data_IF_065302199241
#
_entry.id   IF_065302199241
#
_cell.length_a   1.000
_cell.length_b   1.000
_cell.length_c   1.000
_cell.angle_alpha   90.00
_cell.angle_beta   90.00
_cell.angle_gamma   90.00
#
_symmetry.space_group_name_H-M   'P 1'
#
loop_
_entity.id
_entity.type
_entity.pdbx_description
1 polymer ?
#
# COMPACT_ATOMS: atom_id res chain seq x y z
N UNK A 1 -3.87 5.83 16.79
CA UNK A 1 -3.75 6.49 15.39
C UNK A 1 -1.72 7.18 15.42
N UNK A 2 -1.96 8.07 16.38
CA UNK A 2 -0.61 8.18 16.54
C UNK A 2 0.35 7.80 17.24
N UNK A 3 -0.23 6.60 18.15
CA UNK A 3 0.69 5.37 18.54
C UNK A 3 1.65 4.55 17.98
N UNK A 4 1.20 4.05 16.56
CA UNK A 4 2.42 3.75 16.40
C UNK A 4 3.26 4.23 15.39
N UNK A 5 3.18 5.51 15.20
CA UNK A 5 4.35 6.26 14.89
C UNK A 5 4.90 6.97 15.65
N UNK A 6 4.60 7.23 16.86
CA UNK A 6 4.97 7.93 18.27
C UNK A 6 6.42 6.77 18.55
N UNK A 7 5.54 5.45 18.75
CA UNK A 7 6.12 4.29 19.37
C UNK A 7 7.42 4.12 18.48
N UNK A 8 7.38 3.95 16.79
CA UNK A 8 8.48 3.78 16.20
C UNK A 8 9.50 4.94 16.41
N UNK A 9 9.20 6.17 16.38
CA UNK A 9 9.91 7.49 16.75
C UNK A 9 10.73 7.68 18.10
N UNK A 10 9.79 6.61 19.87
CA UNK A 10 10.27 6.08 20.27
C UNK A 10 11.52 5.01 20.18
N UNK A 11 10.97 4.13 20.11
CA UNK A 11 11.90 3.00 19.48
C UNK A 11 13.08 3.94 19.10
N UNK A 12 12.94 4.10 17.70
CA UNK A 12 14.53 5.02 17.12
C UNK A 12 14.81 5.67 17.74
N UNK A 13 14.51 6.91 18.74
CA UNK A 13 14.96 7.81 19.64
C UNK A 13 15.65 6.99 20.81
N UNK A 14 15.06 6.27 21.09
CA UNK A 14 15.64 5.38 22.90
C UNK A 14 16.72 4.32 21.96
N UNK A 15 16.87 4.02 20.80
CA UNK A 15 18.19 3.42 20.52
C UNK A 15 19.20 4.23 19.78
N UNK A 16 19.78 5.63 20.24
CA UNK A 16 20.30 6.49 20.22
C UNK A 16 19.97 7.05 18.99
N UNK A 17 19.69 6.80 17.71
CA UNK A 17 19.04 7.56 16.48
C UNK A 17 18.64 8.44 16.37
N UNK A 18 18.51 9.56 16.01
CA UNK A 18 17.95 10.06 14.74
C UNK A 18 17.41 10.36 13.63
N UNK A 19 16.06 10.87 13.46
CA UNK A 19 15.38 10.39 11.98
C UNK A 19 16.06 10.91 10.75
N UNK A 20 16.77 12.21 11.31
CA UNK A 20 17.76 13.10 10.43
C UNK A 20 19.14 12.26 9.72
N UNK A 21 19.41 11.77 10.53
CA UNK A 21 20.64 10.87 10.43
C UNK A 21 20.31 9.78 9.08
N UNK A 22 21.26 8.98 8.99
CA UNK A 22 21.29 7.76 8.03
C UNK A 22 21.32 6.69 9.13
N UNK A 23 20.15 5.72 8.61
CA UNK A 23 20.11 4.78 10.30
C UNK A 23 20.62 3.38 9.17
N UNK A 24 21.60 2.57 10.18
CA UNK A 24 22.30 1.79 10.25
C UNK A 24 21.91 0.29 10.98
N UNK A 25 20.50 -0.15 10.92
CA UNK A 25 19.52 -0.85 11.41
C UNK A 25 19.93 -2.59 10.66
N UNK A 26 19.95 -3.14 11.89
CA UNK A 26 20.17 -4.27 11.40
C UNK A 26 18.90 -5.18 10.76
N UNK A 27 18.92 -6.25 9.96
CA UNK A 27 18.05 -6.14 8.40
C UNK A 27 16.36 -6.43 9.40
N UNK A 28 16.82 -7.64 10.65
CA UNK A 28 15.55 -7.98 11.06
C UNK A 28 14.88 -7.08 11.60
N UNK A 29 15.25 -5.70 12.31
CA UNK A 29 15.03 -4.89 13.17
C UNK A 29 13.86 -3.58 11.94
N UNK A 30 14.69 -3.48 10.86
CA UNK A 30 14.27 -2.86 9.72
C UNK A 30 12.57 -3.87 9.18
N UNK A 31 12.62 -5.09 9.34
CA UNK A 31 11.74 -5.54 8.99
C UNK A 31 10.28 -5.59 9.79
N UNK A 32 10.82 -6.03 11.26
CA UNK A 32 9.96 -5.67 12.33
C UNK A 32 9.02 -4.02 12.43
N UNK A 33 9.91 -3.13 12.55
CA UNK A 33 9.46 -1.88 12.64
C UNK A 33 8.74 -1.37 11.19
N UNK A 34 9.39 -1.73 10.01
CA UNK A 34 8.36 -1.43 8.88
C UNK A 34 6.55 -2.05 8.60
N UNK A 35 6.57 -3.59 9.79
CA UNK A 35 5.14 -4.01 9.33
C UNK A 35 4.79 -3.17 10.58
N UNK A 36 5.51 -2.60 11.47
CA UNK A 36 4.45 -1.85 12.34
C UNK A 36 3.93 -0.78 11.98
N UNK A 37 4.67 -0.17 11.12
CA UNK A 37 4.59 1.39 10.47
C UNK A 37 3.45 1.13 9.64
N UNK A 38 3.74 -0.02 9.05
CA UNK A 38 2.19 -0.22 8.25
C UNK A 38 0.90 -0.53 8.05
N UNK A 39 0.83 -1.43 9.86
CA UNK A 39 -0.14 -1.80 10.06
C UNK A 39 -0.79 -0.35 10.80
N UNK A 40 0.09 0.46 11.74
CA UNK A 40 -0.21 1.75 11.80
C UNK A 40 -1.05 2.36 11.12
N UNK A 41 -0.30 2.42 10.32
CA UNK A 41 -0.71 3.52 8.59
C UNK A 41 -1.85 2.92 8.14
N UNK A 42 -2.45 1.99 8.00
CA UNK A 42 -3.11 0.92 7.62
C UNK A 42 -4.52 1.03 8.76
N UNK A 43 -4.71 1.14 10.21
CA UNK A 43 -5.57 1.52 11.35
C UNK A 43 -5.60 3.44 10.85
N UNK A 44 -4.68 3.96 10.70
CA UNK A 44 -4.95 5.27 10.28
C UNK A 44 -5.89 5.56 9.20
N UNK A 45 -5.27 5.15 8.21
CA UNK A 45 -6.08 5.21 7.01
C UNK A 45 -7.47 4.73 6.83
N UNK A 46 -8.13 3.75 7.61
CA UNK A 46 -9.30 3.22 7.91
C UNK A 46 -9.73 4.11 9.00
N UNK A 47 -9.50 4.41 10.17
CA UNK A 47 -9.94 5.28 10.45
C UNK A 47 -10.32 7.07 9.80
N UNK A 48 -9.98 6.88 9.63
CA UNK A 48 -9.54 8.66 8.35
C UNK A 48 -10.75 8.26 7.54
N UNK A 49 -10.88 7.51 7.07
CA UNK A 49 -12.19 6.76 5.64
C UNK A 49 -13.36 6.08 6.13
N UNK A 50 -13.65 5.80 7.86
CA UNK A 50 -14.85 5.76 8.84
C UNK A 50 -14.83 7.16 8.67
N UNK A 51 -14.31 7.81 9.28
CA UNK A 51 -14.84 9.42 9.94
C UNK A 51 -15.02 10.20 8.70
N UNK A 52 -14.67 10.11 7.35
CA UNK A 52 -15.41 10.77 6.28
C UNK A 52 -16.76 10.18 5.20
N UNK A 53 -16.73 8.93 5.58
CA UNK A 53 -17.61 7.88 5.04
C UNK A 53 -19.12 7.42 5.48
N UNK A 54 -20.06 7.24 5.16
CA UNK A 54 -21.46 6.73 5.82
C UNK A 54 -21.97 5.91 5.82
N UNK A 55 -22.87 5.37 6.57
CA UNK A 55 -23.19 4.07 6.65
C UNK A 55 -22.68 2.53 6.83
N UNK A 56 -22.25 1.48 5.43
CA UNK A 56 -21.51 0.79 5.71
C UNK A 56 -20.62 0.76 5.48
N UNK A 57 -19.81 1.42 4.84
CA UNK A 57 -18.44 1.91 4.68
C UNK A 57 -17.88 2.73 5.99
N UNK A 58 -18.43 3.30 6.90
CA UNK A 58 -17.98 3.75 7.92
C UNK A 58 -17.59 2.47 8.83
N UNK A 59 -18.66 2.06 9.14
CA UNK A 59 -18.66 0.37 9.75
C UNK A 59 -17.50 0.09 9.34
N UNK A 60 -17.42 -0.50 8.36
CA UNK A 60 -16.64 -1.39 7.27
C UNK A 60 -15.06 -0.94 8.09
N UNK A 61 -14.96 0.44 7.61
CA UNK A 61 -13.86 1.03 7.37
C UNK A 61 -13.31 1.40 9.61
N UNK A 62 -14.00 1.35 10.05
CA UNK A 62 -13.95 1.55 11.72
C UNK A 62 -13.54 0.59 12.03
N UNK A 63 -14.01 -0.61 11.76
CA UNK A 63 -13.96 -2.96 12.11
C UNK A 63 -12.43 -2.74 11.59
N UNK A 64 -12.04 -2.56 10.14
CA UNK A 64 -10.79 -2.53 9.64
C UNK A 64 -9.82 -1.97 10.60
N UNK A 65 -10.35 -0.60 10.82
CA UNK A 65 -9.24 0.15 12.14
C UNK A 65 -9.03 -0.49 12.72
N UNK A 66 -10.10 -1.00 13.75
CA UNK A 66 -9.69 -1.87 14.56
C UNK A 66 -8.76 -2.93 15.02
N UNK A 67 -9.07 -3.56 13.85
CA UNK A 67 -8.43 -5.13 13.36
C UNK A 67 -6.64 -4.48 13.03
N UNK A 68 -6.79 -3.48 12.57
CA UNK A 68 -5.35 -3.52 12.12
C UNK A 68 -4.32 -2.43 13.45
N UNK A 69 -5.09 -1.99 14.22
CA UNK A 69 -4.64 -1.18 15.58
C UNK A 69 -4.07 -2.69 16.38
N UNK A 70 -5.23 -3.16 16.50
CA UNK A 70 -4.82 -4.70 17.13
C UNK A 70 -3.31 -5.21 17.34
N UNK A 71 -3.61 -5.66 15.61
CA UNK A 71 -2.43 -6.60 15.11
C UNK A 71 -1.26 -5.65 15.24
N UNK A 72 -1.18 -3.98 15.32
CA UNK A 72 -0.04 -3.18 15.31
C UNK A 72 0.43 -3.62 16.74
N UNK A 73 -0.57 -3.58 18.13
CA UNK A 73 -0.29 -3.77 19.26
C UNK A 73 0.71 -4.90 19.70
N UNK A 74 0.01 -6.16 18.95
CA UNK A 74 0.34 -7.37 19.06
C UNK A 74 1.59 -7.55 18.91
N UNK A 75 2.24 -7.07 17.81
CA UNK A 75 3.37 -7.22 16.81
C UNK A 75 4.24 -6.58 17.54
N UNK A 76 4.14 -5.48 18.91
CA UNK A 76 4.99 -5.05 19.65
C UNK A 76 5.63 -5.70 20.15
N UNK A 77 4.41 -6.19 21.13
CA UNK A 77 5.02 -7.43 22.22
C UNK A 77 5.34 -8.68 21.59
N UNK A 78 4.85 -9.53 20.30
CA UNK A 78 5.75 -10.37 19.74
C UNK A 78 7.30 -10.32 19.37
N UNK A 79 7.08 -8.49 19.21
CA UNK A 79 8.55 -8.35 18.56
C UNK A 79 9.53 -7.96 19.99
N UNK A 80 9.03 -7.76 20.92
CA UNK A 80 10.19 -7.52 21.90
C UNK A 80 10.65 -6.15 21.87
N UNK A 81 10.08 -5.02 21.13
CA UNK A 81 10.24 -3.61 21.39
C UNK A 81 9.17 -3.07 22.37
N UNK A 82 10.62 -2.42 23.19
CA UNK A 82 9.63 -1.77 24.52
C UNK A 82 9.35 -0.83 24.25
N UNK A 83 8.20 -0.84 24.65
CA UNK A 83 7.88 0.36 24.70
C UNK A 83 7.35 1.15 25.89
N UNK A 84 7.00 2.40 26.03
CA UNK A 84 6.59 2.49 27.32
C UNK A 84 4.96 2.30 27.54
N UNK A 85 5.04 2.19 28.77
CA UNK A 85 3.39 1.42 29.60
C UNK A 85 2.61 3.04 28.88
N UNK A 86 3.22 4.32 28.61
CA UNK A 86 2.40 4.89 28.48
C UNK A 86 1.59 5.66 27.14
N UNK A 87 2.60 4.91 26.00
CA UNK A 87 2.30 4.82 24.99
C UNK A 87 1.18 3.39 24.49
N UNK A 88 1.39 2.13 25.57
CA UNK A 88 0.53 1.15 25.12
C UNK A 88 -0.39 1.37 25.52
N UNK A 89 -0.86 2.32 27.06
CA UNK A 89 -2.03 2.35 27.46
C UNK A 89 -3.05 3.29 26.80
N UNK A 90 -2.12 4.36 25.98
CA UNK A 90 -3.09 5.62 24.86
C UNK A 90 -3.22 4.87 23.48
N UNK A 91 -2.69 3.54 23.12
CA UNK A 91 -3.13 2.74 21.95
C UNK A 91 -4.15 1.87 22.23
N UNK A 92 -4.25 1.18 23.55
CA UNK A 92 -5.83 0.78 23.86
C UNK A 92 -6.64 1.06 24.12
N UNK A 93 -6.81 2.42 24.11
CA UNK A 93 -7.67 3.96 24.44
C UNK A 93 -8.32 3.99 23.29
N UNK A 94 -7.34 4.27 22.44
CA UNK A 94 -7.83 4.66 21.21
C UNK A 94 -8.64 3.60 20.31
N UNK A 95 -8.17 2.32 20.13
CA UNK A 95 -8.97 1.23 19.77
C UNK A 95 -10.30 1.07 20.58
N UNK A 96 -10.04 0.79 22.14
CA UNK A 96 -11.69 1.27 22.74
C UNK A 96 -12.66 1.96 21.80
N UNK A 97 -12.35 3.42 21.89
CA UNK A 97 -12.82 4.67 21.74
C UNK A 97 -12.99 4.15 19.80
N UNK A 98 -12.22 3.40 18.76
CA UNK A 98 -12.65 3.12 17.82
C UNK A 98 -14.03 1.85 17.65
N UNK A 99 -13.47 1.44 18.44
CA UNK A 99 -14.37 -0.04 18.32
C UNK A 99 -15.75 0.14 19.24
N UNK A 100 -16.45 0.76 20.03
CA UNK A 100 -17.41 1.91 20.39
C UNK A 100 -18.13 2.24 19.46
N UNK A 101 -17.00 3.23 18.99
CA UNK A 101 -18.06 3.99 17.49
C UNK A 101 -17.89 2.31 16.20
N UNK A 102 -17.66 2.27 15.95
CA UNK A 102 -17.90 0.95 14.75
C UNK A 102 -19.15 0.16 15.40
N UNK A 103 -19.24 -0.09 16.63
CA UNK A 103 -20.40 -1.04 17.17
C UNK A 103 -21.71 -0.72 16.98
N UNK A 104 -21.85 1.00 17.31
CA UNK A 104 -23.18 1.84 17.35
C UNK A 104 -22.98 1.51 15.77
N UNK A 105 -22.34 2.38 14.88
CA UNK A 105 -22.80 2.03 13.48
C UNK A 105 -22.96 1.04 12.57
N UNK A 106 -22.74 -0.27 12.94
CA UNK A 106 -22.88 -1.13 12.87
C UNK A 106 -24.04 -2.02 13.63
N UNK A 107 -24.83 -1.38 14.41
CA UNK A 107 -26.17 -1.64 15.14
C UNK A 107 -27.41 -0.77 14.81
N UNK A 108 -26.96 -0.12 13.67
CA UNK A 108 -28.03 1.18 13.27
C UNK A 108 -28.15 -0.10 11.58
N UNK A 109 -27.72 -1.14 11.34
CA UNK A 109 -28.41 -1.91 10.38
C UNK A 109 -28.19 -1.92 8.77
N UNK A 110 -26.97 -1.05 8.22
CA UNK A 110 -26.51 -0.85 7.02
C UNK A 110 -26.32 -2.01 6.18
N UNK A 111 -26.86 -2.54 5.21
CA UNK A 111 -26.87 -3.63 4.34
C UNK A 111 -25.63 -3.80 3.53
N UNK A 112 -25.23 -4.86 3.52
CA UNK A 112 -23.52 -4.54 2.72
C UNK A 112 -24.08 -4.57 1.28
N UNK A 113 -22.90 -3.92 0.78
CA UNK A 113 -23.15 -3.69 -0.94
C UNK A 113 -22.90 -4.90 -1.63
N UNK A 114 -23.31 -5.43 -2.53
CA UNK A 114 -22.74 -6.44 -3.17
C UNK A 114 -21.83 -6.39 -4.10
N UNK A 115 -20.32 -6.93 -3.94
CA UNK A 115 -19.38 -6.79 -4.27
C UNK A 115 -19.99 -7.91 -5.61
N UNK A 116 -20.18 -7.58 -6.41
CA UNK A 116 -19.83 -8.77 -7.57
C UNK A 116 -18.88 -8.48 -8.39
N UNK A 117 -17.78 -10.07 -9.27
CA UNK A 117 -16.74 -10.20 -9.77
C UNK A 117 -17.78 -10.81 -11.37
N UNK A 118 -17.84 -10.59 -12.44
CA UNK A 118 -18.16 -11.46 -13.49
C UNK A 118 -16.78 -12.68 -13.40
N UNK A 119 -17.18 -13.54 -13.99
CA UNK A 119 -16.14 -14.31 -14.56
C UNK A 119 -14.81 -14.13 -15.11
N UNK A 120 -14.72 -13.25 -16.34
CA UNK A 120 -13.90 -12.69 -16.89
C UNK A 120 -13.00 -11.75 -15.98
N UNK A 121 -13.50 -10.72 -15.00
CA UNK A 121 -12.57 -9.45 -13.88
C UNK A 121 -11.89 -10.85 -13.40
N UNK A 122 -12.23 -11.85 -12.92
CA UNK A 122 -11.61 -12.56 -12.24
C UNK A 122 -10.49 -13.15 -12.85
N UNK A 123 -10.56 -13.77 -14.29
CA UNK A 123 -9.58 -14.53 -14.94
C UNK A 123 -8.64 -13.02 -15.26
N UNK A 124 -9.14 -11.94 -15.39
CA UNK A 124 -8.69 -10.80 -15.81
C UNK A 124 -7.58 -10.88 -14.72
N UNK A 125 -7.86 -10.68 -13.34
CA UNK A 125 -7.36 -10.44 -11.95
C UNK A 125 -6.16 -11.52 -12.31
N UNK A 126 -6.42 -12.51 -12.08
CA UNK A 126 -5.24 -13.71 -12.17
C UNK A 126 -4.53 -13.51 -13.53
N UNK A 127 -4.70 -13.59 -14.66
CA UNK A 127 -3.23 -13.05 -15.60
C UNK A 127 -3.18 -11.92 -15.63
N UNK A 128 -3.17 -10.82 -14.68
CA UNK A 128 -2.65 -9.24 -14.79
C UNK A 128 -2.10 -9.68 -13.74
N UNK A 129 -2.25 -10.32 -12.58
CA UNK A 129 -1.25 -10.37 -11.42
C UNK A 129 -0.19 -11.25 -11.81
N UNK A 130 -0.39 -12.33 -12.70
CA UNK A 130 0.95 -13.11 -12.70
C UNK A 130 1.69 -12.33 -14.07
N UNK A 131 1.15 -11.37 -14.86
CA UNK A 131 1.92 -10.47 -15.60
C UNK A 131 2.43 -9.63 -14.48
N UNK A 132 1.82 -8.78 -13.84
CA UNK A 132 2.62 -8.01 -12.79
C UNK A 132 3.66 -8.71 -12.16
N UNK A 133 3.56 -9.52 -11.60
CA UNK A 133 4.36 -10.72 -10.84
C UNK A 133 5.86 -10.91 -12.01
N UNK A 134 5.43 -11.72 -13.04
CA UNK A 134 6.34 -11.98 -13.66
C UNK A 134 7.24 -10.66 -14.62
N UNK A 135 6.62 -9.81 -15.00
CA UNK A 135 7.77 -8.35 -14.92
C UNK A 135 8.57 -7.47 -14.25
N UNK A 136 7.69 -7.58 -12.64
CA UNK A 136 8.08 -7.28 -11.68
C UNK A 136 9.85 -8.14 -11.41
N UNK A 137 9.61 -9.28 -11.18
CA UNK A 137 10.61 -10.12 -10.60
C UNK A 137 11.76 -10.29 -11.40
N UNK A 138 11.43 -10.26 -12.99
CA UNK A 138 11.74 -10.32 -13.46
C UNK A 138 13.10 -9.11 -13.88
N UNK A 139 12.60 -7.91 -13.89
CA UNK A 139 13.10 -6.59 -13.80
C UNK A 139 14.02 -6.48 -12.57
N UNK A 140 13.30 -6.79 -11.37
CA UNK A 140 13.57 -6.91 -10.18
C UNK A 140 14.99 -7.23 -9.46
N UNK A 141 15.62 -8.70 -10.69
CA UNK A 141 16.82 -9.07 -10.08
C UNK A 141 17.62 -8.69 -10.80
N UNK A 142 17.54 -7.80 -12.28
CA UNK A 142 18.63 -7.30 -13.10
C UNK A 142 19.04 -5.71 -12.46
N UNK A 143 18.08 -4.76 -11.97
CA UNK A 143 18.05 -3.66 -11.80
C UNK A 143 17.31 -3.32 -10.17
N UNK A 144 18.42 -4.09 -8.97
CA UNK A 144 18.52 -3.46 -7.60
C UNK A 144 18.98 -2.05 -7.80
N UNK A 145 18.10 -1.57 -6.43
CA UNK A 145 18.03 -0.54 -6.27
C UNK A 145 19.35 -0.02 -5.71
N UNK A 146 20.12 1.14 -5.73
CA UNK A 146 21.43 1.25 -4.86
C UNK A 146 21.13 1.57 -3.26
N UNK A 147 19.40 2.17 -3.09
CA UNK A 147 19.08 2.05 -1.46
C UNK A 147 18.70 1.03 -0.77
N UNK A 148 18.88 -0.51 -1.46
CA UNK A 148 18.02 -1.40 -1.56
C UNK A 148 16.13 -1.70 -1.67
N UNK A 149 16.14 -2.68 -1.85
CA UNK A 149 14.92 -2.87 -2.55
C UNK A 149 15.28 -3.33 -4.21
N UNK A 150 14.42 -3.13 -4.86
CA UNK A 150 14.34 -3.41 -6.46
C UNK A 150 13.07 -2.34 -6.90
N UNK A 151 12.50 -1.94 -8.27
CA UNK A 151 11.93 -1.64 -9.46
C UNK A 151 10.46 -2.43 -9.66
N UNK A 152 9.80 -1.55 -9.34
CA UNK A 152 8.63 -2.28 -9.77
C UNK A 152 8.11 -2.06 -10.99
N UNK A 153 9.04 -2.39 -12.33
CA UNK A 153 8.50 -1.76 -13.76
C UNK A 153 7.03 -2.55 -14.15
N UNK A 154 6.57 -3.96 -13.30
CA UNK A 154 5.14 -4.37 -13.38
C UNK A 154 4.06 -3.11 -13.29
N UNK A 155 4.47 -1.70 -12.87
CA UNK A 155 3.27 -1.32 -12.30
C UNK A 155 2.35 -0.74 -13.66
N UNK A 156 3.25 -0.82 -14.63
CA UNK A 156 2.99 -0.18 -16.10
C UNK A 156 1.46 -1.51 -16.25
N UNK A 157 1.69 -2.79 -15.79
CA UNK A 157 0.88 -3.99 -15.91
C UNK A 157 -0.18 -3.65 -15.09
N UNK A 158 -0.08 -2.81 -13.83
CA UNK A 158 -1.33 -2.39 -13.07
C UNK A 158 -1.91 -0.85 -13.39
N UNK A 159 -1.30 -0.80 -14.21
CA UNK A 159 -2.44 0.90 -14.61
C UNK A 159 -3.08 0.00 -15.90
N UNK A 160 -2.03 -0.56 -16.93
CA UNK A 160 -3.38 -1.17 -17.91
C UNK A 160 -4.90 -1.84 -17.63
N UNK A 161 -4.10 -3.07 -16.80
CA UNK A 161 -5.46 -3.23 -15.59
C UNK A 161 -6.57 -2.66 -14.97
N UNK A 162 -5.82 -1.74 -14.20
CA UNK A 162 -6.57 -0.88 -13.79
C UNK A 162 -7.72 0.15 -14.66
N UNK A 163 -7.14 0.83 -15.90
CA UNK A 163 -7.59 1.19 -16.88
C UNK A 163 -8.57 0.82 -17.83
N UNK A 164 -8.44 -0.49 -17.75
CA UNK A 164 -9.49 -1.45 -18.66
C UNK A 164 -10.51 -1.95 -17.97
N UNK A 165 -10.07 -2.63 -16.85
CA UNK A 165 -11.25 -2.85 -15.93
C UNK A 165 -12.05 -2.27 -14.52
N UNK A 166 -11.25 -1.21 -14.05
CA UNK A 166 -11.84 0.12 -12.88
C UNK A 166 -10.79 -0.17 -11.75
N UNK A 167 -11.15 0.44 -11.15
CA UNK A 167 -10.67 0.75 -9.35
C UNK A 167 -10.50 -0.70 -8.59
N UNK A 168 -11.63 -1.60 -8.60
CA UNK A 168 -11.91 -2.90 -8.08
C UNK A 168 -10.77 -3.83 -8.21
N UNK A 169 -10.10 -3.95 -9.77
CA UNK A 169 -9.69 -5.13 -10.46
C UNK A 169 -8.48 -4.49 -9.97
N UNK A 170 -7.98 -3.04 -10.76
CA UNK A 170 -6.56 -2.72 -10.30
C UNK A 170 -5.96 -2.66 -8.86
N UNK A 171 -7.06 -2.51 -8.23
CA UNK A 171 -6.45 -2.51 -6.80
C UNK A 171 -6.11 -3.87 -6.30
N UNK A 172 -6.44 -5.10 -6.42
CA UNK A 172 -6.50 -6.42 -6.11
C UNK A 172 -5.25 -6.82 -7.16
N UNK A 173 -4.85 -6.65 -8.66
CA UNK A 173 -3.62 -6.71 -9.24
C UNK A 173 -2.59 -6.20 -9.17
N UNK A 174 -2.76 -5.32 -8.43
CA UNK A 174 -1.96 -4.27 -7.83
C UNK A 174 -0.90 -4.96 -6.26
N UNK A 175 -1.85 -5.47 -5.63
CA UNK A 175 -1.72 -5.72 -4.43
C UNK A 175 -1.32 -7.63 -4.54
N UNK A 176 -1.83 -8.14 -5.07
CA UNK A 176 -1.49 -9.91 -5.27
C UNK A 176 -0.50 -9.89 -6.21
N UNK A 177 -0.03 -9.05 -7.50
CA UNK A 177 0.96 -9.33 -8.46
C UNK A 177 2.35 -8.51 -7.80
N UNK A 178 2.08 -7.45 -6.79
CA UNK A 178 3.31 -6.83 -6.54
C UNK A 178 3.93 -7.79 -5.12
N UNK A 179 2.83 -8.45 -4.58
CA UNK A 179 3.42 -9.44 -3.16
C UNK A 179 4.09 -10.54 -3.67
N UNK A 180 3.55 -11.37 -5.14
CA UNK A 180 3.77 -12.65 -5.91
C UNK A 180 5.22 -12.42 -6.08
N UNK A 181 5.51 -11.10 -6.82
CA UNK A 181 7.25 -10.46 -6.99
C UNK A 181 7.89 -10.59 -6.09
N UNK A 182 7.60 -9.49 -5.08
CA UNK A 182 8.14 -10.01 -3.58
C UNK A 182 8.42 -11.22 -2.79
N UNK A 183 7.51 -11.86 -2.82
CA UNK A 183 7.81 -13.47 -2.08
C UNK A 183 9.19 -14.04 -3.40
N UNK A 184 8.87 -13.91 -4.70
CA UNK A 184 10.03 -14.82 -5.59
C UNK A 184 11.13 -13.87 -5.52
N UNK A 185 11.45 -12.69 -5.64
CA UNK A 185 12.48 -11.99 -5.24
C UNK A 185 12.77 -12.40 -4.33
N UNK A 186 12.06 -12.63 -2.81
CA UNK A 186 12.90 -12.67 -1.83
C UNK A 186 12.77 -11.47 -1.15
N UNK A 187 12.42 -10.39 -1.08
CA UNK A 187 11.69 -9.26 -0.56
C UNK A 187 10.92 -9.06 0.68
N UNK A 188 11.81 -8.98 1.72
CA UNK A 188 11.06 -9.33 3.14
C UNK A 188 9.90 -8.34 3.86
N UNK A 189 9.91 -7.38 3.20
CA UNK A 189 8.70 -6.43 3.11
C UNK A 189 7.29 -6.47 2.31
N UNK A 190 7.53 -7.67 1.67
CA UNK A 190 5.88 -7.82 0.61
C UNK A 190 4.47 -6.66 1.35
N UNK A 191 4.49 -6.91 2.47
CA UNK A 191 3.26 -6.65 3.67
C UNK A 191 3.30 -5.20 3.30
N UNK A 192 4.34 -4.04 2.61
CA UNK A 192 4.25 -2.91 2.67
C UNK A 192 4.05 -2.33 1.26
N UNK A 193 4.06 -3.21 0.38
CA UNK A 193 3.30 -3.31 -1.23
C UNK A 193 2.33 -3.85 -1.20
N UNK A 194 1.05 -4.28 -0.69
CA UNK A 194 -0.10 -4.48 -0.41
C UNK A 194 -1.04 -2.71 -0.34
N UNK A 195 -1.01 -2.28 0.46
CA UNK A 195 -1.52 -1.08 0.54
C UNK A 195 -0.77 -0.22 -0.54
N UNK A 196 0.56 -0.13 -0.57
CA UNK A 196 1.40 1.15 -1.71
C UNK A 196 0.47 0.40 -3.16
N UNK A 197 0.74 -1.21 -3.48
CA UNK A 197 0.73 -1.07 -4.74
C UNK A 197 -1.02 -1.04 -4.99
N UNK A 198 -1.85 -2.02 -3.97
CA UNK A 198 -2.90 -1.82 -4.03
C UNK A 198 -4.02 -0.73 -3.82
N UNK A 199 -3.67 0.81 -3.09
CA UNK A 199 -4.19 1.69 -3.64
C UNK A 199 -3.30 2.69 -5.19
N UNK A 200 -1.96 2.30 -5.55
CA UNK A 200 -2.30 2.91 -6.54
C UNK A 200 -2.96 1.72 -7.94
N UNK A 201 -3.29 0.84 -7.88
CA UNK A 201 -4.29 0.28 -8.55
C UNK A 201 -5.58 0.94 -8.73
N UNK A 202 -5.94 1.33 -7.27
CA UNK A 202 -7.45 1.53 -7.04
C UNK A 202 -7.47 3.11 -7.70
N UNK A 203 -6.18 3.77 -7.25
CA UNK A 203 -6.42 5.40 -7.83
C UNK A 203 -6.32 5.40 -9.35
N UNK A 204 -5.14 4.58 -9.75
CA UNK A 204 -5.43 4.72 -11.60
C UNK A 204 -6.84 4.34 -12.07
N UNK A 205 -7.91 2.94 -11.55
CA UNK A 205 -8.56 2.73 -11.92
C UNK A 205 -9.47 3.63 -12.39
N UNK A 206 -9.42 4.61 -10.91
CA UNK A 206 -10.76 5.65 -11.76
C UNK A 206 -10.76 6.16 -12.78
N UNK A 207 -9.44 6.27 -13.71
CA UNK A 207 -9.28 6.54 -14.70
C UNK A 207 -10.42 5.70 -15.96
N UNK A 208 -10.72 4.85 -15.76
CA UNK A 208 -11.58 3.74 -16.31
C UNK A 208 -12.26 4.72 -17.41
N UNK A 209 -12.60 4.54 -18.75
CA UNK A 209 -13.62 5.58 -19.65
C UNK A 209 -13.25 7.20 -19.56
N UNK A 210 -12.23 7.84 -19.05
CA UNK A 210 -11.70 9.21 -18.91
C UNK A 210 -10.95 8.92 -19.53
N UNK A 211 -10.90 10.30 -20.61
CA UNK A 211 -10.20 10.95 -21.48
C UNK A 211 -8.49 10.48 -21.05
N UNK A 212 -7.51 10.48 -22.39
CA UNK A 212 -6.36 10.40 -21.76
C UNK A 212 -5.28 10.94 -20.64
N UNK A 213 -5.67 12.17 -21.17
CA UNK A 213 -5.02 12.88 -19.92
C UNK A 213 -5.41 12.78 -18.38
N UNK A 214 -6.47 12.32 -18.33
CA UNK A 214 -6.82 11.87 -17.02
C UNK A 214 -6.72 10.65 -16.72
N UNK A 215 -5.94 9.89 -17.22
CA UNK A 215 -6.06 8.66 -16.88
C UNK A 215 -4.63 8.83 -16.95
N UNK A 216 -4.23 9.57 -17.48
CA UNK A 216 -2.14 9.73 -17.23
C UNK A 216 -2.23 10.52 -15.99
N UNK A 217 -2.98 11.54 -15.23
CA UNK A 217 -2.93 12.25 -13.69
C UNK A 217 -3.36 11.31 -12.62
N UNK A 218 -4.51 10.46 -13.46
CA UNK A 218 -4.75 8.92 -12.47
C UNK A 218 -3.80 8.25 -12.15
N UNK A 219 -2.77 7.72 -13.20
CA UNK A 219 -1.63 6.57 -12.92
C UNK A 219 -0.43 7.25 -12.05
N UNK A 220 -0.55 8.59 -12.40
CA UNK A 220 0.76 9.48 -11.82
C UNK A 220 0.15 9.75 -10.26
N UNK A 221 -0.75 10.04 -9.88
CA UNK A 221 -1.36 10.04 -8.21
C UNK A 221 -1.17 8.75 -7.91
N UNK A 222 -1.73 7.80 -8.19
CA UNK A 222 -1.58 6.39 -7.90
C UNK A 222 -0.30 6.39 -7.32
N UNK A 223 0.64 6.13 -8.49
CA UNK A 223 1.85 5.84 -8.09
C UNK A 223 2.67 6.95 -7.11
N UNK A 224 2.73 8.04 -7.08
CA UNK A 224 3.03 9.23 -6.03
C UNK A 224 2.44 8.47 -4.77
N UNK A 225 1.17 8.08 -4.38
CA UNK A 225 0.95 7.14 -3.12
C UNK A 225 1.72 6.09 -3.06
N UNK A 226 1.80 5.69 -4.15
CA UNK A 226 2.98 3.98 -3.76
C UNK A 226 3.94 4.31 -3.25
N UNK A 227 4.75 5.64 -3.88
CA UNK A 227 6.01 6.19 -3.54
C UNK A 227 5.95 6.73 -2.01
N UNK A 228 5.16 7.28 -1.98
CA UNK A 228 4.83 7.84 -0.59
C UNK A 228 4.62 7.61 0.45
N UNK A 229 3.78 5.65 0.04
CA UNK A 229 3.91 4.65 1.06
C UNK A 229 5.24 4.08 1.78
N UNK A 230 5.91 3.89 0.28
CA UNK A 230 7.58 3.33 0.70
C UNK A 230 8.17 4.63 1.37
N UNK A 231 8.09 5.54 1.24
CA UNK A 231 8.94 6.61 1.84
C UNK A 231 8.46 6.68 3.24
N UNK A 232 7.35 6.49 3.52
CA UNK A 232 7.09 6.89 5.19
C UNK A 232 7.50 5.75 5.69
N UNK A 233 7.34 4.41 5.09
CA UNK A 233 8.09 3.25 5.88
C UNK A 233 10.12 3.82 6.09
N UNK A 234 10.31 4.16 4.80
CA UNK A 234 12.04 4.29 4.53
C UNK A 234 12.58 5.41 5.57
N UNK A 235 11.69 6.38 5.91
CA UNK A 235 11.97 7.43 6.87
C UNK A 235 12.26 6.90 8.22
N UNK A 236 11.64 5.97 8.81
CA UNK A 236 11.79 5.09 9.84
C UNK A 236 13.35 4.28 9.96
N UNK A 237 13.35 3.45 8.79
CA UNK A 237 14.32 2.07 8.48
C UNK A 237 15.29 2.53 8.06
N UNK A 238 15.84 3.95 7.35
CA UNK A 238 16.75 4.50 6.56
C UNK A 238 17.35 5.67 7.00
N UNK A 239 16.26 6.53 7.37
CA UNK A 239 16.58 7.79 7.37
C UNK A 239 16.18 8.70 6.63
N UNK A 240 15.88 9.62 7.46
CA UNK A 240 15.42 11.28 6.06
C UNK A 240 16.00 11.12 4.46
N UNK A 241 17.49 11.58 4.59
CA UNK A 241 18.19 11.42 3.79
C UNK A 241 18.26 10.60 2.57
N UNK A 242 18.20 9.36 2.68
CA UNK A 242 18.24 8.05 2.20
C UNK A 242 16.43 7.97 1.72
N UNK A 243 15.85 7.90 2.31
CA UNK A 243 14.25 7.88 2.39
C UNK A 243 13.97 9.35 1.12
N UNK A 244 14.57 9.82 0.83
CA UNK A 244 14.33 11.30 -0.17
C UNK A 244 14.82 10.71 -1.17
N UNK A 245 15.64 10.29 -1.22
CA UNK A 245 16.59 10.05 -2.80
C UNK A 245 15.70 8.85 -3.04
N UNK A 246 15.41 7.96 -2.23
CA UNK A 246 14.36 6.48 -2.69
C UNK A 246 13.10 7.29 -3.00
N UNK A 247 12.25 8.04 -2.84
CA UNK A 247 11.33 8.43 -3.21
C UNK A 247 11.17 9.81 -4.70
N UNK A 248 12.67 10.36 -4.64
CA UNK A 248 12.77 10.93 -6.18
C UNK A 248 12.78 9.66 -7.23
N UNK A 249 13.68 8.46 -6.86
CA UNK A 249 13.78 7.69 -7.65
C UNK A 249 12.31 6.69 -8.25
N UNK A 250 11.78 6.35 -6.98
CA UNK A 250 10.31 5.83 -6.97
C UNK A 250 9.08 6.86 -7.84
N UNK A 251 9.22 7.99 -7.90
CA UNK A 251 8.45 9.11 -8.80
C UNK A 251 9.22 9.14 -10.46
N UNK A 252 10.61 9.46 -10.28
CA UNK A 252 10.63 10.28 -11.50
C UNK A 252 11.22 9.02 -12.35
N UNK A 253 12.08 7.75 -11.85
CA UNK A 253 11.86 6.74 -12.43
C UNK A 253 10.88 5.52 -12.36
N UNK A 254 10.87 4.73 -11.27
CA UNK A 254 9.45 3.76 -11.82
C UNK A 254 8.40 4.06 -12.20
N UNK A 255 7.63 5.11 -11.39
CA UNK A 255 6.37 5.75 -12.46
C UNK A 255 6.51 6.39 -13.57
N UNK A 256 7.39 7.33 -13.66
CA UNK A 256 7.45 7.57 -14.93
C UNK A 256 7.65 6.70 -16.21
N UNK A 257 8.49 5.84 -15.84
CA UNK A 257 8.65 4.52 -16.48
C UNK A 257 7.62 3.90 -16.80
N UNK A 258 6.91 3.53 -16.29
CA UNK A 258 4.96 2.80 -15.89
C UNK A 258 4.27 3.46 -16.58
N UNK A 259 4.33 4.69 -16.55
CA UNK A 259 3.56 5.43 -17.41
C UNK A 259 3.46 5.68 -19.03
N UNK A 260 5.01 5.72 -19.17
CA UNK A 260 5.12 5.90 -20.54
C UNK A 260 4.95 4.57 -21.57
N UNK A 261 5.43 3.56 -20.44
CA UNK A 261 5.26 1.86 -21.22
C UNK A 261 3.24 2.25 -21.32
N UNK A 262 2.75 2.14 -20.32
CA UNK A 262 1.52 2.17 -20.28
C UNK A 262 0.40 2.86 -21.65
N UNK A 263 1.08 4.14 -22.02
CA UNK A 263 0.58 4.79 -22.52
C UNK A 263 0.98 4.34 -24.04
N UNK A 264 2.00 3.62 -23.98
CA UNK A 264 2.11 3.02 -25.31
C UNK A 264 1.35 1.30 -25.45
N UNK A 265 1.49 1.17 -24.50
CA UNK A 265 0.97 -0.45 -24.90
C UNK A 265 -0.50 -0.35 -24.81
N UNK A 266 -1.54 0.43 -23.36
CA UNK A 266 -2.87 0.17 -23.62
C UNK A 266 -3.39 0.54 -24.92
N UNK A 267 -3.51 1.25 -25.91
CA UNK A 267 -4.40 1.32 -27.06
C UNK A 267 -3.81 0.52 -28.07
N UNK A 268 -2.80 -0.57 -27.62
CA UNK A 268 -2.67 -1.55 -28.99
C UNK A 268 -3.28 -2.59 -27.87
N UNK A 269 -3.51 -2.86 -27.13
CA UNK A 269 -4.11 -3.67 -26.30
C UNK A 269 -6.34 -4.20 -26.25
N UNK A 270 -6.24 -2.63 -25.76
CA UNK A 270 -7.91 -2.03 -26.30
C UNK A 270 -8.48 -2.03 -27.37
N UNK A 271 -7.49 -2.02 -28.44
CA UNK A 271 -8.24 -2.61 -29.72
C UNK A 271 -8.16 -4.29 -30.01
N UNK A 272 -7.15 -5.24 -29.36
CA UNK A 272 -6.92 -6.64 -29.27
C UNK A 272 -8.00 -7.42 -28.63
N UNK A 273 -8.24 -6.42 -27.37
CA UNK A 273 -9.71 -7.15 -26.58
C UNK A 273 -10.49 -6.78 -27.47
N UNK A 274 -11.39 -7.67 -27.79
CA UNK A 274 -13.03 -7.45 -28.52
C UNK A 274 -13.92 -5.70 -27.60
N UNK A 275 -14.14 -5.58 -28.76
CA UNK A 275 -14.75 -4.01 -28.24
C UNK A 275 -15.98 -4.58 -26.70
N UNK A 276 -15.89 -5.07 -26.24
CA UNK A 276 -17.30 -5.77 -25.17
C UNK A 276 -16.88 -6.14 -24.21
N UNK A 277 -15.58 -5.05 -23.66
CA UNK A 277 -15.08 -5.63 -22.17
C UNK A 277 -15.51 -4.28 -21.24
#
# INVERSE_FOLDING_TARGET
>A
ILYGIVETAFIVYTAGFGIFEALNLPSDLKNRLSLLLTLSLLSFLFALTSSVSNGFWSAASSALAVVFGIASMASTSFMNLQASVFIETLGLISIGILAYGSGLIYGMGFPPPTLKFSTIEIASIAVFSALTASATAFTGQFFPSPTGGYTHVGDSVIFIASLMYGPRVGAIVGAIGAVAADIYVGYPRWFVSIPAHGLEGFIAGLGKGRKMYMQALLCLLGGVVMALTYFYVNVFIKGFGPAVISLFRDVFGQVAVSLILTIIIKPILSKASSKKI
#
